data_IF_530527829726
#
_entry.id   IF_530527829726
#
_cell.length_a   1.000
_cell.length_b   1.000
_cell.length_c   1.000
_cell.angle_alpha   90.00
_cell.angle_beta   90.00
_cell.angle_gamma   90.00
#
_symmetry.space_group_name_H-M   'P 1'
#
loop_
_entity.id
_entity.type
_entity.pdbx_description
1 polymer ?
#
# COMPACT_ATOMS: atom_id res chain seq x y z
N UNK A 1 -3.91 -13.36 -16.74
CA UNK A 1 -4.43 -11.81 -16.81
C UNK A 1 -2.94 -11.29 -16.18
N UNK A 2 -1.95 -10.29 -16.09
CA UNK A 2 -0.92 -10.08 -15.77
C UNK A 2 -1.26 -9.08 -14.31
N UNK A 3 -0.94 -9.13 -13.30
CA UNK A 3 -1.27 -7.85 -12.53
C UNK A 3 0.06 -7.21 -12.37
N UNK A 4 0.04 -6.25 -12.74
CA UNK A 4 0.85 -5.10 -13.05
C UNK A 4 0.88 -4.45 -11.63
N UNK A 5 0.45 -5.09 -10.64
CA UNK A 5 0.92 -4.52 -8.98
C UNK A 5 2.26 -4.31 -8.35
N UNK A 6 2.71 -4.98 -8.94
CA UNK A 6 4.34 -5.04 -8.43
C UNK A 6 4.80 -3.94 -9.01
N UNK A 7 4.39 -3.29 -10.02
CA UNK A 7 4.67 -1.90 -10.04
C UNK A 7 4.78 -0.34 -9.82
N UNK A 8 3.10 -0.94 -9.02
CA UNK A 8 2.42 0.30 -8.09
C UNK A 8 3.79 0.57 -6.58
N UNK A 9 4.06 1.66 -7.12
CA UNK A 9 5.08 2.31 -5.46
C UNK A 9 4.24 2.16 -4.58
N UNK A 10 2.87 2.51 -4.61
CA UNK A 10 1.96 2.54 -3.43
C UNK A 10 1.31 1.13 -2.64
N UNK A 11 0.97 1.05 -1.43
CA UNK A 11 1.42 2.30 -0.71
C UNK A 11 3.14 2.83 -0.32
N UNK A 12 3.21 3.82 0.08
CA UNK A 12 4.14 4.07 0.56
C UNK A 12 4.54 5.15 1.62
N UNK A 13 5.15 4.01 2.46
CA UNK A 13 5.37 4.94 4.11
C UNK A 13 6.52 6.00 4.28
N UNK A 14 5.91 7.13 4.72
CA UNK A 14 6.89 8.41 4.59
C UNK A 14 6.62 8.77 6.34
N UNK A 15 7.86 9.91 6.73
CA UNK A 15 8.11 10.21 7.97
C UNK A 15 7.85 9.33 9.46
N UNK A 16 8.39 7.57 9.52
CA UNK A 16 8.91 7.17 10.20
C UNK A 16 9.35 7.50 11.33
N UNK A 17 8.71 7.27 12.58
CA UNK A 17 9.44 7.63 13.78
C UNK A 17 9.38 6.88 14.65
N UNK A 18 10.22 5.75 15.19
CA UNK A 18 10.26 5.73 16.29
C UNK A 18 9.32 5.99 17.61
N UNK A 19 8.53 4.89 18.04
CA UNK A 19 7.28 5.45 19.53
C UNK A 19 8.41 5.25 20.75
N UNK A 20 8.12 6.15 21.52
CA UNK A 20 8.79 6.24 22.43
C UNK A 20 8.65 5.25 24.09
N UNK A 21 7.67 5.04 23.64
CA UNK A 21 6.83 3.69 24.36
C UNK A 21 7.27 2.32 23.91
N UNK A 22 7.14 2.24 22.74
CA UNK A 22 7.84 1.11 22.01
C UNK A 22 8.74 1.11 21.07
N UNK A 23 9.92 1.03 21.40
CA UNK A 23 11.13 1.74 20.12
C UNK A 23 11.17 0.69 18.66
N UNK A 24 10.57 -0.62 19.20
CA UNK A 24 10.46 -1.53 18.40
C UNK A 24 9.40 -1.40 17.09
N UNK A 25 8.39 -0.22 17.30
CA UNK A 25 7.45 -0.07 16.66
C UNK A 25 7.48 1.71 15.81
N UNK A 26 7.27 1.81 14.74
CA UNK A 26 7.35 2.93 14.26
C UNK A 26 5.98 4.00 14.12
N UNK A 27 5.74 5.02 13.95
CA UNK A 27 4.35 5.36 13.42
C UNK A 27 4.92 6.20 12.15
N UNK A 28 4.30 6.27 10.89
CA UNK A 28 4.12 6.57 10.00
C UNK A 28 3.12 6.73 9.36
N UNK A 29 3.00 8.32 8.40
CA UNK A 29 2.24 8.23 7.61
C UNK A 29 2.30 7.33 5.77
N UNK A 30 1.14 7.29 5.74
CA UNK A 30 1.22 6.43 4.38
C UNK A 30 0.25 7.26 3.37
N UNK A 31 1.38 7.06 2.11
CA UNK A 31 0.57 7.03 0.85
C UNK A 31 -0.29 5.72 0.17
N UNK A 32 -1.47 5.46 0.78
CA UNK A 32 -2.26 4.87 0.14
C UNK A 32 -2.43 4.22 -1.38
N UNK A 33 -2.85 5.67 -1.80
CA UNK A 33 -2.80 5.13 -3.63
C UNK A 33 -3.37 6.78 -4.09
N UNK A 34 -3.01 6.83 -5.03
CA UNK A 34 -3.46 8.34 -6.06
C UNK A 34 -4.40 8.17 -6.60
N UNK A 35 -5.51 9.22 -6.66
CA UNK A 35 -6.41 9.79 -7.55
C UNK A 35 -6.18 10.03 -9.16
N UNK A 36 -6.69 9.53 -10.35
CA UNK A 36 -6.58 9.57 -11.29
C UNK A 36 -5.95 8.13 -12.37
N UNK A 37 -5.59 8.28 -12.94
CA UNK A 37 -5.07 7.01 -13.74
C UNK A 37 -3.60 6.77 -13.44
N UNK A 38 -3.64 5.57 -12.73
CA UNK A 38 -2.45 4.62 -12.20
C UNK A 38 -1.63 4.21 -12.93
N UNK A 39 -0.16 3.72 -12.54
CA UNK A 39 0.37 2.87 -13.61
C UNK A 39 0.23 1.55 -14.24
N UNK A 40 -0.62 1.28 -13.45
CA UNK A 40 -1.60 0.11 -14.34
C UNK A 40 -2.31 0.31 -15.25
N UNK A 41 -2.82 1.70 -15.66
CA UNK A 41 -4.19 1.95 -16.30
C UNK A 41 -5.47 2.14 -16.20
N UNK A 42 -5.30 1.71 -14.83
CA UNK A 42 -6.43 1.70 -13.91
C UNK A 42 -6.85 3.46 -13.56
N UNK A 43 -8.09 3.73 -13.21
CA UNK A 43 -8.71 5.20 -12.95
C UNK A 43 -9.69 4.87 -11.92
N UNK A 44 -8.87 5.84 -10.48
CA UNK A 44 -9.41 5.79 -9.54
C UNK A 44 -10.50 7.48 -9.17
N UNK A 45 -11.25 7.23 -9.14
CA UNK A 45 -11.98 8.84 -9.16
C UNK A 45 -12.11 8.99 -7.61
N UNK A 46 -12.01 10.54 -7.67
CA UNK A 46 -12.28 11.11 -5.85
C UNK A 46 -13.33 9.96 -5.15
N UNK A 47 -14.48 10.07 -5.48
CA UNK A 47 -15.42 9.50 -5.34
C UNK A 47 -15.30 8.13 -4.78
N UNK A 48 -14.52 6.81 -5.80
CA UNK A 48 -14.44 5.71 -5.14
C UNK A 48 -13.05 5.86 -4.21
N UNK A 49 -12.13 7.00 -3.78
CA UNK A 49 -10.85 6.87 -2.96
C UNK A 49 -11.94 6.98 -1.78
N UNK A 50 -12.98 8.20 -2.04
CA UNK A 50 -13.58 8.40 -0.97
C UNK A 50 -14.13 7.26 -0.10
N UNK A 51 -14.74 6.09 -1.13
CA UNK A 51 -15.68 5.59 -0.56
C UNK A 51 -14.46 4.05 -0.03
N UNK A 52 -13.19 3.98 -0.49
CA UNK A 52 -11.92 3.12 -0.32
C UNK A 52 -11.59 3.99 1.28
N UNK A 53 -11.33 5.26 1.63
CA UNK A 53 -11.42 5.57 2.80
C UNK A 53 -11.95 5.11 3.77
N UNK A 54 -13.52 4.99 3.87
CA UNK A 54 -13.93 4.63 5.13
C UNK A 54 -13.56 3.51 5.41
N UNK A 55 -12.82 2.51 5.03
CA UNK A 55 -12.82 1.06 5.24
C UNK A 55 -10.79 1.03 5.28
N UNK A 56 -10.26 1.96 5.30
CA UNK A 56 -9.26 1.98 5.70
C UNK A 56 -8.45 2.03 7.45
N UNK A 57 -9.49 2.56 8.46
CA UNK A 57 -9.49 2.10 9.86
C UNK A 57 -9.36 0.82 10.28
N UNK A 58 -8.66 0.21 10.90
CA UNK A 58 -8.23 -1.05 11.60
C UNK A 58 -7.91 -2.30 10.65
N UNK A 59 -7.50 -1.45 9.19
CA UNK A 59 -6.67 -2.68 8.35
C UNK A 59 -5.39 -2.76 8.90
N UNK A 60 -4.87 -4.41 8.36
CA UNK A 60 -3.71 -4.85 8.52
C UNK A 60 -2.94 -3.97 7.71
N UNK A 61 -1.26 -3.57 7.77
CA UNK A 61 -0.51 -3.77 6.89
C UNK A 61 0.11 -5.05 6.67
N UNK A 62 -0.01 -5.71 5.60
CA UNK A 62 0.54 -6.98 4.88
C UNK A 62 1.94 -6.65 4.05
N UNK A 63 2.61 -7.84 3.88
CA UNK A 63 3.84 -7.62 3.06
C UNK A 63 4.00 -9.19 2.73
N UNK A 64 5.25 -9.32 1.73
CA UNK A 64 5.61 -10.34 1.41
C UNK A 64 6.88 -10.14 1.10
N UNK A 65 7.69 -10.08 2.46
CA UNK A 65 9.59 -10.22 2.48
C UNK A 65 10.00 -11.10 2.26
N UNK A 66 10.39 -10.96 0.96
CA UNK A 66 12.05 -12.16 0.27
C UNK A 66 13.49 -11.86 1.02
N UNK A 67 13.58 -12.86 2.07
CA UNK A 67 14.68 -12.76 2.43
C UNK A 67 16.42 -12.50 1.42
N UNK A 68 16.14 -13.33 0.33
CA UNK A 68 17.18 -13.71 -0.63
C UNK A 68 17.54 -12.28 -1.39
N UNK A 69 16.56 -11.15 -1.84
CA UNK A 69 15.97 -10.09 -2.20
C UNK A 69 15.77 -8.76 -1.34
N UNK A 70 16.29 -9.21 -0.32
CA UNK A 70 16.27 -8.18 1.09
C UNK A 70 15.11 -7.38 0.98
N UNK A 71 14.04 -7.31 0.16
CA UNK A 71 13.26 -6.94 -0.19
C UNK A 71 11.43 -7.35 -0.64
N UNK A 72 10.43 -6.81 -0.58
CA UNK A 72 9.10 -6.77 -0.21
C UNK A 72 8.57 -7.37 -1.49
N UNK A 73 8.32 -8.20 -1.87
CA UNK A 73 7.49 -8.30 -3.55
C UNK A 73 6.01 -7.93 -3.17
N UNK A 74 5.40 -8.04 -4.42
CA UNK A 74 4.06 -7.92 -4.97
C UNK A 74 3.00 -8.84 -3.73
N UNK A 75 1.75 -9.33 -3.71
CA UNK A 75 0.67 -9.64 -3.00
C UNK A 75 1.68 -11.03 -2.31
N UNK A 76 2.74 -11.75 -2.71
CA UNK A 76 3.00 -12.87 -2.02
C UNK A 76 1.67 -13.91 -2.52
N UNK A 77 1.22 -14.20 -3.53
CA UNK A 77 0.58 -14.99 -3.59
C UNK A 77 1.06 -16.18 -4.37
N UNK A 78 0.74 -17.62 -4.30
CA UNK A 78 0.91 -18.50 -4.71
C UNK A 78 0.11 -19.18 -5.45
N UNK A 79 0.91 -19.72 -6.65
CA UNK A 79 -0.89 -20.45 -7.31
C UNK A 79 -0.12 -21.69 -7.09
N UNK A 80 -1.14 -23.18 -6.27
CA UNK A 80 -0.45 -24.23 -6.14
C UNK A 80 -1.74 -25.21 -7.15
N UNK A 81 -1.02 -26.13 -7.58
CA UNK A 81 -1.65 -27.54 -8.64
C UNK A 81 -1.76 -28.56 -7.56
N UNK A 82 -3.08 -29.18 -7.28
CA UNK A 82 -2.68 -29.84 -6.20
C UNK A 82 -3.76 -31.22 -6.45
N UNK A 83 -3.58 -31.53 -7.69
CA UNK A 83 -4.48 -32.45 -8.72
C UNK A 83 -5.88 -32.53 -8.89
N UNK A 84 -6.50 -31.35 -7.74
CA UNK A 84 -8.40 -31.77 -8.17
C UNK A 84 -8.35 -30.28 -8.45
N UNK A 85 -7.16 -29.13 -8.62
CA UNK A 85 -7.50 -28.10 -9.13
C UNK A 85 -6.17 -27.05 -8.80
N UNK A 86 -6.28 -25.69 -8.37
CA UNK A 86 -5.33 -24.55 -8.67
C UNK A 86 -6.04 -24.32 -7.29
N UNK A 87 -4.96 -23.73 -6.14
CA UNK A 87 -5.12 -23.17 -5.01
C UNK A 87 -4.30 -22.19 -4.96
N UNK A 88 -4.57 -21.46 -4.36
CA UNK A 88 -3.96 -19.76 -4.43
C UNK A 88 -3.36 -19.91 -2.71
N UNK A 89 -2.62 -19.41 -2.45
CA UNK A 89 -1.74 -19.40 -1.28
C UNK A 89 -1.43 -18.14 -0.82
N UNK A 90 -1.90 -17.50 0.10
CA UNK A 90 -1.60 -16.11 0.49
C UNK A 90 -0.15 -15.96 1.73
N UNK A 91 1.42 -15.41 1.00
CA UNK A 91 2.03 -15.60 1.65
C UNK A 91 2.94 -14.39 2.52
N UNK A 92 1.79 -13.39 2.63
CA UNK A 92 1.79 -12.31 3.17
C UNK A 92 1.76 -12.58 4.73
N UNK A 93 2.27 -11.35 5.31
CA UNK A 93 2.31 -11.87 6.67
C UNK A 93 2.11 -10.13 7.33
N UNK A 94 2.08 -10.07 8.79
CA UNK A 94 1.69 -8.50 9.14
C UNK A 94 2.14 -8.21 9.34
N UNK A 95 2.88 -7.18 8.86
CA UNK A 95 3.76 -5.87 9.96
C UNK A 95 3.71 -4.54 10.14
N UNK A 96 2.03 -4.37 10.35
CA UNK A 96 1.71 -3.37 10.85
C UNK A 96 0.14 -3.11 10.80
N UNK A 97 -0.53 -1.89 11.11
CA UNK A 97 -1.85 -2.04 11.24
C UNK A 97 -2.13 -0.30 11.02
N UNK A 98 -3.35 0.25 10.62
CA UNK A 98 -3.98 1.21 10.75
C UNK A 98 -4.50 1.52 12.00
N UNK A 99 -4.71 2.23 12.58
CA UNK A 99 -5.11 2.14 14.11
C UNK A 99 -6.59 2.55 13.86
N UNK A 100 -7.82 2.06 14.75
CA UNK A 100 -9.22 2.31 14.48
C UNK A 100 -9.59 4.20 14.68
N UNK A 101 -8.91 4.79 15.10
CA UNK A 101 -9.10 5.94 15.39
C UNK A 101 -7.87 7.04 14.57
N UNK A 102 -7.36 5.85 13.63
CA UNK A 102 -6.40 7.10 12.58
C UNK A 102 -7.14 7.95 11.83
N UNK A 103 -6.07 8.95 11.51
CA UNK A 103 -6.75 10.60 10.89
C UNK A 103 -6.57 9.56 9.10
N UNK A 104 -7.70 9.92 8.79
CA UNK A 104 -8.01 9.87 6.97
C UNK A 104 -8.08 10.94 6.42
N UNK A 105 -7.30 11.65 5.29
CA UNK A 105 -7.39 12.55 4.71
C UNK A 105 -6.83 12.33 2.73
N UNK A 106 -6.98 13.65 2.28
CA UNK A 106 -6.48 13.59 0.82
C UNK A 106 -5.23 14.70 0.81
N UNK A 107 -3.97 14.49 0.06
CA UNK A 107 -3.26 15.86 0.13
C UNK A 107 -2.74 15.51 -1.01
N UNK A 108 -1.99 16.38 -1.52
CA UNK A 108 -1.16 16.76 -2.74
C UNK A 108 0.35 16.34 -2.61
N UNK A 109 0.95 16.07 -3.57
CA UNK A 109 2.32 15.52 -3.72
C UNK A 109 2.93 16.09 -5.39
N UNK A 110 3.59 16.37 -5.03
CA UNK A 110 4.83 16.57 -6.81
C UNK A 110 5.31 14.99 -6.60
N UNK A 111 5.15 14.66 -8.01
CA UNK A 111 5.72 13.17 -8.54
C UNK A 111 6.37 13.86 -9.85
N UNK A 112 7.11 12.74 -9.93
CA UNK A 112 7.69 12.72 -12.00
C UNK A 112 6.69 11.38 -12.58
N UNK A 113 6.45 11.72 -13.87
CA UNK A 113 5.92 11.47 -14.63
C UNK A 113 6.57 10.14 -15.15
N UNK A 114 6.28 9.40 -15.98
CA UNK A 114 7.18 8.35 -16.67
C UNK A 114 8.60 9.14 -18.04
N UNK A 115 7.78 10.24 -18.02
CA UNK A 115 8.54 10.94 -19.13
C UNK A 115 9.45 12.16 -18.60
N UNK A 116 10.07 12.39 -17.22
CA UNK A 116 10.16 13.17 -16.29
C UNK A 116 9.85 14.35 -16.32
N UNK A 117 8.18 14.74 -16.50
CA UNK A 117 7.64 15.87 -15.91
C UNK A 117 6.95 15.66 -14.21
N UNK A 118 6.91 16.86 -13.93
CA UNK A 118 6.96 17.14 -12.62
C UNK A 118 5.16 16.89 -12.98
N UNK A 119 4.20 16.33 -11.85
CA UNK A 119 3.08 16.30 -11.76
C UNK A 119 2.63 16.71 -10.56
N UNK A 120 1.42 17.25 -10.43
CA UNK A 120 0.88 17.26 -8.91
C UNK A 120 -0.35 15.46 -8.70
N UNK A 121 -0.04 15.08 -7.69
CA UNK A 121 -1.03 14.11 -7.56
C UNK A 121 -1.53 14.57 -6.19
N UNK A 122 -2.96 13.89 -6.47
CA UNK A 122 -3.67 14.06 -4.86
C UNK A 122 -3.69 12.17 -4.47
N UNK A 123 -3.13 12.32 -3.23
CA UNK A 123 -2.97 10.98 -2.87
C UNK A 123 -4.16 10.73 -1.46
N UNK A 124 -4.62 9.44 -1.05
CA UNK A 124 -5.01 9.04 -0.02
C UNK A 124 -4.29 9.14 0.75
N UNK A 125 -4.21 9.61 1.79
CA UNK A 125 -3.74 9.03 3.47
C UNK A 125 -4.29 9.02 4.83
N UNK A 126 -3.03 8.16 5.01
CA UNK A 126 -3.90 7.74 6.63
C UNK A 126 -2.32 7.47 7.45
N UNK A 127 -2.39 7.13 8.75
CA UNK A 127 -1.41 7.15 9.62
C UNK A 127 -1.52 5.46 9.92
N UNK A 128 -0.17 5.15 10.27
CA UNK A 128 0.08 3.51 10.47
C UNK A 128 1.20 3.49 11.28
N UNK A 129 0.73 2.11 12.07
CA UNK A 129 2.48 1.48 12.61
C UNK A 129 2.50 0.62 12.38
N UNK A 130 4.24 0.47 12.35
CA UNK A 130 5.03 -0.56 11.50
C UNK A 130 5.81 -1.44 12.53
#
# INVERSE_FOLDING_TARGET
MNQSIATIKSPEFINLTPLDINPLMSKCEIKVLYTGKNRNGSFISKEVAEEMAKTLRGAPIVGYYVEDKEDFLDHGEQMVFDGEGIKFNCLTKPYGFVAPDAAVWFQEFEDTDGFGNTITREYLMTTGYL
#
